data_IF_561958785381
#
_entry.id   IF_561958785381
#
_cell.length_a   1.000
_cell.length_b   1.000
_cell.length_c   1.000
_cell.angle_alpha   90.00
_cell.angle_beta   90.00
_cell.angle_gamma   90.00
#
_symmetry.space_group_name_H-M   'P 1'
#
loop_
_entity.id
_entity.type
_entity.pdbx_description
1 polymer ?
#
# COMPACT_ATOMS: atom_id res chain seq x y z
N UNK A 1 22.73 16.15 -4.39
CA UNK A 1 22.32 14.97 -5.27
C UNK A 1 21.25 14.07 -4.26
N UNK A 2 20.71 13.36 -5.13
CA UNK A 2 19.61 12.05 -4.80
C UNK A 2 20.32 11.05 -4.59
N UNK A 3 19.66 10.43 -3.68
CA UNK A 3 20.07 9.20 -3.50
C UNK A 3 19.07 7.76 -2.74
N UNK A 4 19.50 6.44 -3.11
CA UNK A 4 18.66 5.77 -2.46
C UNK A 4 19.65 4.82 -1.47
N UNK A 5 19.08 4.57 -0.61
CA UNK A 5 18.76 3.59 0.52
C UNK A 5 18.75 2.12 -0.18
N UNK A 6 19.72 1.64 -0.47
CA UNK A 6 19.09 0.47 -1.43
C UNK A 6 18.53 -1.11 -0.31
N UNK A 7 19.29 -1.25 0.47
CA UNK A 7 18.16 -1.68 2.11
C UNK A 7 17.22 -1.45 2.17
N UNK A 8 16.81 -0.19 2.52
CA UNK A 8 15.28 0.42 3.08
C UNK A 8 14.23 0.05 1.39
N UNK A 9 14.95 0.75 0.23
CA UNK A 9 14.20 0.37 -1.09
C UNK A 9 13.56 -0.86 -1.62
N UNK A 10 14.71 -2.03 -1.11
CA UNK A 10 14.24 -3.31 -1.64
C UNK A 10 13.92 -3.81 -0.33
N UNK A 11 13.54 -3.80 1.23
CA UNK A 11 13.20 -4.42 1.95
C UNK A 11 11.53 -3.59 1.92
N UNK A 12 11.30 -2.04 2.06
CA UNK A 12 10.28 -1.60 1.79
C UNK A 12 9.08 -2.31 0.54
N UNK A 13 10.30 -2.57 -0.95
CA UNK A 13 8.84 -3.30 -2.07
C UNK A 13 8.79 -4.90 -1.54
N UNK A 14 10.27 -5.50 -0.69
CA UNK A 14 9.34 -6.71 -0.20
C UNK A 14 8.15 -7.05 0.80
N UNK A 15 8.63 -5.78 1.52
CA UNK A 15 7.43 -6.23 2.58
C UNK A 15 5.82 -5.57 2.07
N UNK A 16 6.00 -4.68 1.26
CA UNK A 16 4.86 -3.94 0.47
C UNK A 16 4.08 -5.28 -0.54
N UNK A 17 4.68 -5.92 -1.01
CA UNK A 17 4.45 -6.97 -2.26
C UNK A 17 3.56 -8.15 -1.07
N UNK A 18 4.46 -8.58 -0.09
CA UNK A 18 3.99 -10.26 0.92
C UNK A 18 2.95 -9.03 1.55
N UNK A 19 2.97 -7.46 1.96
CA UNK A 19 1.60 -7.34 2.73
C UNK A 19 0.12 -7.84 1.72
N UNK A 20 0.46 -8.17 0.40
CA UNK A 20 -0.86 -8.52 -0.56
C UNK A 20 -1.41 -9.32 0.41
N UNK A 21 -0.45 -10.72 0.71
CA UNK A 21 -0.74 -11.88 0.97
C UNK A 21 -1.62 -12.33 2.39
N UNK A 22 -0.93 -11.12 3.66
CA UNK A 22 -1.82 -11.20 4.37
C UNK A 22 -3.26 -10.68 4.74
N UNK A 23 -3.72 -11.10 5.73
CA UNK A 23 -5.65 -10.51 5.59
C UNK A 23 -5.20 -8.87 5.99
N UNK A 24 -6.01 -8.23 4.75
CA UNK A 24 -6.85 -7.00 5.36
C UNK A 24 -8.26 -6.71 5.51
N UNK A 25 -9.46 -7.97 5.50
CA UNK A 25 -10.50 -7.67 5.75
C UNK A 25 -10.60 -8.92 6.53
N UNK A 26 -11.61 -9.04 7.38
CA UNK A 26 -12.42 -10.24 7.93
C UNK A 26 -13.52 -9.98 7.41
N UNK A 27 -13.96 -10.82 6.74
CA UNK A 27 -15.88 -10.82 5.84
C UNK A 27 -16.38 -12.30 7.14
N UNK A 28 -17.68 -11.99 7.86
CA UNK A 28 -18.17 -13.31 8.81
C UNK A 28 -18.11 -14.74 8.65
N UNK A 29 -18.62 -14.69 6.87
CA UNK A 29 -18.46 -16.36 6.32
C UNK A 29 -17.53 -16.82 5.92
N UNK A 30 -16.92 -15.86 4.98
CA UNK A 30 -15.59 -16.43 4.35
C UNK A 30 -14.28 -16.65 4.97
N UNK A 31 -14.45 -15.78 6.47
CA UNK A 31 -12.95 -15.38 6.83
C UNK A 31 -11.88 -14.37 6.81
N UNK A 32 -10.72 -14.40 6.99
CA UNK A 32 -9.73 -13.37 6.47
C UNK A 32 -9.35 -13.38 5.26
N UNK A 33 -9.75 -12.09 4.71
CA UNK A 33 -9.37 -12.19 3.26
C UNK A 33 -8.05 -11.46 2.69
N UNK A 34 -7.64 -11.31 2.04
CA UNK A 34 -6.36 -11.05 1.84
C UNK A 34 -6.49 -9.95 0.58
N UNK A 35 -5.61 -9.03 -0.09
CA UNK A 35 -6.04 -7.67 -0.50
C UNK A 35 -6.89 -7.65 -2.27
N UNK A 36 -6.03 -8.95 -3.00
CA UNK A 36 -6.89 -9.29 -3.84
C UNK A 36 -8.30 -10.00 -3.94
N UNK A 37 -8.74 -10.62 -2.83
CA UNK A 37 -9.97 -11.00 -2.51
C UNK A 37 -10.81 -9.66 -1.89
N UNK A 38 -10.48 -8.73 -1.50
CA UNK A 38 -10.87 -7.49 -1.00
C UNK A 38 -11.26 -6.52 -2.14
N UNK A 39 -10.75 -6.44 -3.32
CA UNK A 39 -10.62 -6.09 -4.33
C UNK A 39 -9.62 -6.15 -5.29
N UNK A 40 -10.31 -6.78 -6.42
CA UNK A 40 -9.31 -7.41 -7.57
C UNK A 40 -8.37 -6.20 -8.25
N UNK A 41 -9.23 -4.68 -8.45
CA UNK A 41 -8.56 -3.48 -9.21
C UNK A 41 -7.85 -2.91 -8.20
N UNK A 42 -8.02 -3.27 -6.86
CA UNK A 42 -7.50 -2.47 -5.94
C UNK A 42 -5.73 -3.22 -5.63
N UNK A 43 -6.18 -4.51 -5.87
CA UNK A 43 -4.96 -5.24 -5.81
C UNK A 43 -3.87 -5.12 -7.29
N UNK A 44 -4.86 -5.17 -8.33
CA UNK A 44 -3.87 -5.00 -9.22
C UNK A 44 -3.12 -3.47 -9.22
N UNK A 45 -3.67 -2.64 -9.01
CA UNK A 45 -3.52 -0.89 -9.17
C UNK A 45 -2.04 -1.22 -8.31
N UNK A 46 -2.12 -1.86 -7.17
CA UNK A 46 -0.89 -1.54 -6.17
C UNK A 46 0.48 -2.24 -6.39
N UNK A 47 0.06 -3.67 -7.05
CA UNK A 47 0.62 -3.93 -8.00
C UNK A 47 1.52 -3.66 -9.03
N UNK A 48 0.77 -2.81 -9.91
CA UNK A 48 1.01 -1.90 -11.03
C UNK A 48 2.23 -0.91 -10.36
N UNK A 49 1.86 -0.49 -9.02
CA UNK A 49 2.66 0.79 -8.97
C UNK A 49 3.78 0.23 -8.23
N UNK A 50 4.12 -0.93 -7.84
CA UNK A 50 5.09 -1.53 -6.86
C UNK A 50 6.11 -1.93 -7.95
N UNK A 51 5.78 -2.54 -9.12
CA UNK A 51 6.30 -2.99 -10.26
C UNK A 51 6.91 -1.79 -10.61
N UNK A 52 6.57 -0.77 -11.02
CA UNK A 52 6.46 0.27 -11.55
C UNK A 52 8.21 1.26 -10.49
N UNK A 53 7.51 1.37 -9.38
CA UNK A 53 8.56 1.38 -8.30
C UNK A 53 9.89 0.93 -8.61
N UNK A 54 9.72 -0.90 -8.45
CA UNK A 54 10.56 -1.67 -8.74
C UNK A 54 11.60 -1.52 -9.71
N UNK A 55 11.28 -1.03 -10.96
CA UNK A 55 11.33 -1.17 -11.82
C UNK A 55 12.20 0.20 -12.14
N UNK A 56 11.76 1.27 -11.75
CA UNK A 56 12.39 2.38 -11.59
C UNK A 56 13.94 2.36 -10.18
N UNK A 57 13.62 1.87 -9.54
CA UNK A 57 15.14 1.20 -8.46
C UNK A 57 15.93 0.61 -9.30
N UNK A 58 15.87 -0.36 -10.07
CA UNK A 58 16.60 -1.33 -11.27
C UNK A 58 17.46 -0.54 -12.15
N UNK A 59 17.02 0.39 -13.14
CA UNK A 59 16.81 0.91 -13.59
C UNK A 59 17.64 2.94 -13.27
N UNK A 60 17.93 2.66 -11.90
CA UNK A 60 18.77 4.01 -11.13
C UNK A 60 18.14 5.39 -11.63
N UNK A 61 16.97 5.32 -11.79
CA UNK A 61 15.81 6.53 -12.18
C UNK A 61 15.34 7.39 -10.76
N UNK A 62 16.69 7.53 -9.97
CA UNK A 62 16.40 8.05 -8.59
C UNK A 62 14.82 8.77 -8.40
N UNK A 63 15.37 10.13 -9.50
CA UNK A 63 14.02 11.24 -9.09
C UNK A 63 12.66 10.32 -9.09
N UNK A 64 12.71 10.00 -10.68
CA UNK A 64 11.35 9.01 -11.03
C UNK A 64 11.21 8.29 -9.54
N UNK A 65 12.02 7.25 -8.46
CA UNK A 65 11.53 6.21 -7.70
C UNK A 65 11.36 6.84 -6.79
N UNK A 66 11.89 8.17 -6.70
CA UNK A 66 11.46 9.20 -5.25
C UNK A 66 9.85 9.45 -5.57
N UNK A 67 9.58 9.94 -6.87
CA UNK A 67 7.92 10.38 -7.19
C UNK A 67 7.02 9.21 -6.86
N UNK A 68 7.33 7.90 -6.95
CA UNK A 68 7.20 6.76 -7.48
C UNK A 68 6.59 5.99 -5.72
N UNK A 69 7.47 6.23 -4.71
CA UNK A 69 7.55 5.91 -3.83
C UNK A 69 6.36 6.99 -2.93
N UNK A 70 6.11 8.19 -2.90
CA UNK A 70 5.15 9.15 -2.79
C UNK A 70 3.96 8.79 -3.16
N UNK A 71 3.76 8.57 -4.63
CA UNK A 71 2.55 7.77 -4.88
C UNK A 71 2.41 6.82 -4.05
N UNK A 72 3.26 5.76 -4.46
CA UNK A 72 2.53 4.56 -3.69
C UNK A 72 2.12 4.77 -2.05
N UNK A 73 2.58 6.20 -1.30
CA UNK A 73 2.14 6.48 -0.19
C UNK A 73 0.76 6.91 -0.28
N UNK A 74 0.73 7.72 -1.36
CA UNK A 74 -0.84 8.44 -1.49
C UNK A 74 -1.58 7.38 -1.72
N UNK A 75 -1.58 6.47 -2.74
CA UNK A 75 -2.56 5.43 -3.39
C UNK A 75 -2.37 4.11 -1.95
N UNK A 76 -1.60 3.91 -1.11
CA UNK A 76 -1.88 3.53 0.63
C UNK A 76 -3.50 4.10 1.43
N UNK A 77 -3.12 5.51 1.25
CA UNK A 77 -4.21 6.53 2.31
C UNK A 77 -5.50 5.93 1.30
N UNK A 78 -5.40 6.11 -0.07
CA UNK A 78 -6.61 6.27 -0.86
C UNK A 78 -7.30 4.51 -0.60
N UNK A 79 -6.58 3.90 -0.62
CA UNK A 79 -6.71 2.22 -0.56
C UNK A 79 -7.90 2.24 0.65
N UNK A 80 -7.03 2.22 1.99
CA UNK A 80 -7.69 1.92 3.20
C UNK A 80 -9.06 3.16 3.39
N UNK A 81 -8.98 4.33 2.53
CA UNK A 81 -10.05 4.86 2.54
C UNK A 81 -11.21 4.42 1.53
N UNK A 82 -10.63 3.93 0.39
CA UNK A 82 -11.66 2.99 -0.25
C UNK A 82 -12.36 1.54 -0.16
N UNK A 83 -11.63 1.19 0.82
CA UNK A 83 -11.92 0.10 1.12
C UNK A 83 -13.22 -0.04 2.91
N UNK A 84 -12.40 0.96 3.26
CA UNK A 84 -13.80 2.04 4.31
C UNK A 84 -14.98 2.09 3.89
N UNK A 85 -14.97 2.87 2.71
CA UNK A 85 -16.26 3.45 2.26
C UNK A 85 -16.90 2.33 2.16
N UNK A 86 -16.24 1.99 1.12
CA UNK A 86 -16.87 0.58 -0.19
C UNK A 86 -17.68 -0.79 1.61
N UNK A 87 -16.97 -0.35 2.62
CA UNK A 87 -17.37 -1.23 3.76
C UNK A 87 -18.58 -1.09 4.52
N UNK A 88 -18.67 0.53 5.05
CA UNK A 88 -19.65 1.25 4.89
C UNK A 88 -20.87 1.60 4.30
N UNK A 89 -21.19 1.50 2.73
CA UNK A 89 -22.03 1.99 1.76
C UNK A 89 -21.88 0.81 0.24
N UNK A 90 -21.93 -0.10 1.43
CA UNK A 90 -21.91 -1.56 0.24
C UNK A 90 -23.22 -1.70 -0.56
N UNK A 91 -24.84 -1.90 -0.16
CA UNK A 91 -25.51 -2.17 -0.37
C UNK A 91 -26.38 -0.88 -1.14
N UNK A 92 -26.16 0.49 -0.48
CA UNK A 92 -26.77 1.96 -0.33
C UNK A 92 -28.34 1.61 0.33
N UNK A 93 -28.63 0.42 1.18
CA UNK A 93 -30.06 -0.11 1.58
C UNK A 93 -29.63 0.40 3.15
N UNK A 94 -28.60 1.23 3.81
CA UNK A 94 -28.87 1.72 4.82
C UNK A 94 -28.78 0.72 6.28
N UNK A 95 -30.09 0.23 6.36
CA UNK A 95 -30.10 -1.03 7.26
C UNK A 95 -29.35 -1.92 7.37
N UNK A 96 -29.39 -2.60 6.13
CA UNK A 96 -28.21 -3.70 5.40
C UNK A 96 -26.85 -3.49 5.89
N UNK A 97 -26.13 -2.06 5.25
CA UNK A 97 -25.28 -1.51 5.43
C UNK A 97 -24.66 -1.34 6.89
N UNK A 98 -25.57 -1.04 7.90
CA UNK A 98 -25.41 -0.83 9.51
C UNK A 98 -24.88 -2.03 10.08
N UNK A 99 -25.99 -3.50 9.55
CA UNK A 99 -25.52 -4.86 10.27
C UNK A 99 -24.43 -5.32 9.28
N UNK A 100 -24.07 -5.25 8.28
CA UNK A 100 -22.97 -5.73 7.52
C UNK A 100 -21.48 -4.76 8.16
N UNK A 101 -21.58 -3.51 7.96
CA UNK A 101 -20.57 -3.37 8.14
C UNK A 101 -19.71 -3.52 9.90
N UNK A 102 -21.08 -3.50 10.87
CA UNK A 102 -20.39 -3.57 12.06
C UNK A 102 -19.26 -5.70 11.88
N UNK A 103 -19.59 -5.76 11.17
CA UNK A 103 -19.16 -7.29 10.98
C UNK A 103 -18.23 -7.47 10.43
N UNK A 104 -17.87 -6.20 9.00
CA UNK A 104 -16.65 -6.59 8.01
C UNK A 104 -15.48 -5.64 8.89
N UNK A 105 -14.26 -6.20 9.49
CA UNK A 105 -13.34 -5.54 10.18
C UNK A 105 -12.01 -5.20 9.38
N UNK A 106 -11.21 -4.25 9.33
CA UNK A 106 -10.01 -3.92 8.90
C UNK A 106 -9.08 -5.00 9.50
N UNK A 107 -8.14 -5.61 9.18
CA UNK A 107 -7.01 -6.95 9.66
C UNK A 107 -6.01 -6.07 9.49
N UNK A 108 -4.94 -6.53 10.22
CA UNK A 108 -3.02 -6.48 10.27
C UNK A 108 -2.48 -6.58 9.05
N UNK A 109 -2.58 -6.36 8.11
CA UNK A 109 -2.33 -6.91 6.52
C UNK A 109 -2.00 -4.96 6.46
N UNK A 110 -2.89 -4.30 6.29
CA UNK A 110 -2.89 -2.56 6.65
C UNK A 110 -1.36 -2.49 7.27
N UNK A 111 -1.28 -2.81 8.57
CA UNK A 111 -0.13 -2.13 9.35
C UNK A 111 0.98 -2.69 8.55
N UNK A 112 1.36 -3.90 7.84
CA UNK A 112 2.15 -4.69 7.48
C UNK A 112 2.71 -3.64 6.11
N UNK A 113 1.22 -3.55 5.12
CA UNK A 113 1.19 -2.28 4.26
C UNK A 113 1.94 -0.67 4.11
N UNK A 114 1.64 -0.67 5.58
CA UNK A 114 2.05 0.57 6.20
C UNK A 114 3.72 1.00 6.36
N UNK A 115 4.18 -0.27 6.67
CA UNK A 115 5.54 -0.19 7.26
C UNK A 115 6.80 -0.40 6.12
N UNK A 116 5.83 -1.45 5.06
CA UNK A 116 6.68 -0.85 4.17
C UNK A 116 6.25 0.26 2.88
N UNK A 117 5.18 0.75 2.94
CA UNK A 117 5.72 2.29 2.79
C UNK A 117 5.99 3.21 3.25
N UNK A 118 6.83 3.53 4.64
CA UNK A 118 7.63 3.74 5.14
C UNK A 118 8.73 3.75 4.88
N UNK A 119 8.87 2.08 4.76
CA UNK A 119 10.39 2.13 4.56
C UNK A 119 10.55 2.52 2.94
N UNK A 120 10.03 2.96 2.04
CA UNK A 120 9.74 2.99 0.60
C UNK A 120 10.13 4.55 0.43
N UNK A 121 9.18 5.42 1.60
CA UNK A 121 9.56 6.91 1.90
C UNK A 121 10.51 7.35 2.42
N UNK A 122 11.67 6.33 3.10
CA UNK A 122 13.19 6.68 4.13
C UNK A 122 14.00 6.12 3.18
N UNK A 123 13.51 5.25 2.22
CA UNK A 123 14.91 4.98 0.91
C UNK A 123 15.50 5.79 0.36
N UNK A 124 15.15 7.82 0.10
CA UNK A 124 15.41 8.58 -0.71
C UNK A 124 16.26 9.59 0.34
N UNK A 125 17.09 9.93 -0.30
CA UNK A 125 17.80 11.10 0.71
C UNK A 125 18.84 11.81 -0.48
N UNK A 126 18.29 13.36 0.28
CA UNK A 126 19.51 14.62 -0.19
C UNK A 126 20.32 14.49 0.36
N UNK A 127 21.48 14.74 -0.40
CA UNK A 127 22.80 14.99 -0.05
C UNK A 127 22.84 16.37 -0.50
N UNK A 128 22.89 16.85 0.84
CA UNK A 128 23.28 18.69 0.89
C UNK A 128 24.97 18.48 0.84
N UNK A 129 25.05 18.67 -0.64
CA UNK A 129 26.83 19.08 -0.71
C UNK A 129 27.43 20.39 0.30
N UNK A 130 27.53 19.92 1.67
CA UNK A 130 28.32 21.13 2.56
C UNK A 130 29.59 21.53 1.00
N UNK A 131 29.42 22.34 1.04
CA UNK A 131 30.62 23.98 0.23
C UNK A 131 31.94 23.93 1.29
N UNK A 132 33.14 23.54 0.81
CA UNK A 132 33.94 23.39 1.55
C UNK A 132 34.80 24.53 0.69
#
# INVERSE_FOLDING_TARGET
MLIIRKYFAIVGLVICFLSSMTPFLKVPIKGNWNLYQVDAYLFFITMLILGVTALLFFVRAVRAYQWMSRLAASWYLISIVAVWFKINNYFGWGFADKLLSKSLHMRWGWIVYFVGILLLLLSTKKIVSTEE
#
